data_IF_308146758236
#
_entry.id   IF_308146758236
#
_cell.length_a   1.000
_cell.length_b   1.000
_cell.length_c   1.000
_cell.angle_alpha   90.00
_cell.angle_beta   90.00
_cell.angle_gamma   90.00
#
_symmetry.space_group_name_H-M   'P 1'
#
loop_
_entity.id
_entity.type
_entity.pdbx_description
1 polymer ?
#
# COMPACT_ATOMS: atom_id res chain seq x y z
N UNK A 1 12.16 33.37 -16.03
CA UNK A 1 11.28 32.18 -16.47
C UNK A 1 11.54 31.41 -15.14
N UNK A 2 9.91 31.26 -14.96
CA UNK A 2 9.90 30.62 -13.31
C UNK A 2 10.54 29.30 -13.85
N UNK A 3 11.11 28.58 -13.18
CA UNK A 3 11.70 27.12 -12.99
C UNK A 3 10.45 26.57 -12.17
N UNK A 4 9.69 25.82 -13.03
CA UNK A 4 8.43 25.07 -12.38
C UNK A 4 9.14 23.44 -11.64
N UNK A 5 8.92 24.08 -10.20
CA UNK A 5 9.59 22.63 -8.74
C UNK A 5 8.55 22.00 -9.30
N UNK A 6 8.19 21.30 -9.92
CA UNK A 6 7.35 20.55 -8.90
C UNK A 6 8.10 19.45 -8.14
N UNK A 7 7.42 20.00 -6.94
CA UNK A 7 7.80 19.39 -5.97
C UNK A 7 8.12 17.64 -5.89
N UNK A 8 8.54 17.20 -5.81
CA UNK A 8 8.59 15.47 -5.55
C UNK A 8 8.08 15.05 -4.12
N UNK A 9 6.58 15.09 -4.22
CA UNK A 9 6.24 14.31 -3.09
C UNK A 9 6.34 12.93 -3.14
N UNK A 10 7.41 12.59 -2.68
CA UNK A 10 7.60 10.89 -2.50
C UNK A 10 6.75 10.81 -1.14
N UNK A 11 5.46 10.09 -1.08
CA UNK A 11 4.98 9.42 -0.23
C UNK A 11 5.53 7.95 0.16
N UNK A 12 5.79 7.30 1.16
CA UNK A 12 6.72 6.40 1.03
C UNK A 12 5.58 5.31 2.55
N UNK A 13 5.53 4.02 1.72
CA UNK A 13 4.63 2.86 3.03
C UNK A 13 5.35 2.43 3.71
N UNK A 14 4.96 2.45 5.07
CA UNK A 14 6.45 1.71 6.30
C UNK A 14 5.26 0.89 6.49
N UNK A 15 5.94 -0.04 6.74
CA UNK A 15 4.94 -1.47 7.43
C UNK A 15 5.29 -1.15 8.76
N UNK A 16 4.17 -1.09 9.40
CA UNK A 16 3.83 -1.08 10.80
C UNK A 16 4.15 -2.56 11.31
N UNK A 17 5.02 -3.30 11.99
CA UNK A 17 5.38 -4.99 12.23
C UNK A 17 4.42 -5.13 13.19
N UNK A 18 3.33 -6.09 12.66
CA UNK A 18 2.15 -6.64 13.88
C UNK A 18 2.93 -7.55 15.04
N UNK A 19 2.63 -7.01 15.69
CA UNK A 19 3.24 -7.48 17.06
C UNK A 19 3.10 -9.31 17.07
N UNK A 20 4.67 -9.49 17.43
CA UNK A 20 4.50 -11.39 18.25
C UNK A 20 3.26 -11.91 18.55
N UNK A 21 2.94 -12.88 17.54
CA UNK A 21 2.35 -13.99 17.44
C UNK A 21 2.33 -14.52 16.17
N UNK A 22 3.01 -15.95 16.58
CA UNK A 22 3.15 -16.89 15.62
C UNK A 22 1.81 -17.23 15.11
N UNK A 23 1.65 -17.11 13.87
CA UNK A 23 0.52 -17.35 12.96
C UNK A 23 1.18 -18.33 12.18
N UNK A 24 1.23 -19.91 12.54
CA UNK A 24 1.26 -21.18 12.62
C UNK A 24 0.45 -21.54 11.17
N UNK A 25 1.07 -20.96 10.05
CA UNK A 25 0.51 -21.32 8.73
C UNK A 25 1.15 -22.75 8.32
N UNK A 26 0.36 -23.68 7.82
CA UNK A 26 0.16 -25.05 7.70
C UNK A 26 1.52 -25.60 6.92
N UNK A 27 2.37 -24.77 6.80
CA UNK A 27 3.67 -25.21 5.74
C UNK A 27 5.32 -24.03 5.91
N UNK A 28 5.12 -23.53 6.83
CA UNK A 28 6.52 -23.61 7.21
C UNK A 28 7.27 -22.66 6.26
N UNK A 29 7.00 -22.14 5.41
CA UNK A 29 7.22 -21.25 4.10
C UNK A 29 7.69 -20.11 4.62
N UNK A 30 8.78 -19.28 5.02
CA UNK A 30 8.69 -17.71 5.07
C UNK A 30 8.31 -16.89 4.15
N UNK A 31 7.63 -16.34 4.56
CA UNK A 31 6.88 -15.23 3.49
C UNK A 31 7.77 -13.86 3.25
N UNK A 32 8.48 -13.63 2.74
CA UNK A 32 9.34 -12.79 2.41
C UNK A 32 8.34 -11.33 2.46
N UNK A 33 8.11 -10.80 3.76
CA UNK A 33 7.72 -9.28 3.82
C UNK A 33 7.99 -8.64 2.67
N UNK A 34 7.06 -7.54 2.03
CA UNK A 34 7.46 -6.44 1.29
C UNK A 34 7.66 -5.29 2.20
N UNK A 35 9.25 -4.54 1.35
CA UNK A 35 9.56 -3.38 1.85
C UNK A 35 9.09 -2.32 2.29
N UNK A 36 9.72 -1.50 2.42
CA UNK A 36 8.58 0.00 2.23
C UNK A 36 8.55 0.19 0.92
N UNK A 37 7.59 0.89 0.45
CA UNK A 37 7.07 0.83 -1.11
C UNK A 37 7.10 2.75 -1.38
N UNK A 38 8.01 3.50 -2.17
CA UNK A 38 7.77 4.57 -2.62
C UNK A 38 6.79 5.16 -3.62
N UNK A 39 5.98 5.77 -3.26
CA UNK A 39 5.11 6.14 -4.00
C UNK A 39 5.23 6.90 -4.52
N UNK A 40 5.03 7.07 -6.06
CA UNK A 40 5.49 8.30 -7.41
C UNK A 40 4.09 8.96 -7.31
N UNK A 41 3.53 10.06 -7.68
CA UNK A 41 2.44 10.56 -7.80
C UNK A 41 2.40 10.40 -9.02
N UNK A 42 0.55 9.77 -8.93
CA UNK A 42 -0.17 9.36 -10.41
C UNK A 42 -0.85 8.04 -10.13
N UNK A 43 -0.74 7.16 -10.77
CA UNK A 43 -1.77 6.13 -10.67
C UNK A 43 -0.79 4.50 -10.35
N UNK A 44 -0.89 4.11 -9.56
CA UNK A 44 -0.10 2.58 -9.15
C UNK A 44 -1.16 1.74 -9.50
N UNK A 45 -0.88 0.22 -9.50
CA UNK A 45 -1.35 -0.57 -9.32
C UNK A 45 -0.89 -1.37 -8.26
N UNK A 46 -1.86 -2.16 -7.64
CA UNK A 46 -1.17 -2.79 -6.82
C UNK A 46 -1.94 -4.53 -6.75
N UNK A 47 -0.82 -5.32 -6.61
CA UNK A 47 -0.59 -6.84 -6.84
C UNK A 47 -0.17 -7.73 -6.63
N UNK A 48 -0.59 -9.52 -7.16
CA UNK A 48 0.43 -10.17 -6.27
C UNK A 48 1.43 -10.34 -7.41
N UNK A 49 1.47 -10.39 -8.64
CA UNK A 49 1.91 -10.95 -9.77
C UNK A 49 2.52 -9.89 -10.67
N UNK A 50 2.93 -9.40 -11.57
CA UNK A 50 3.18 -8.55 -12.66
C UNK A 50 1.86 -8.65 -13.90
N UNK A 51 1.59 -7.74 -14.50
CA UNK A 51 2.23 -6.64 -14.65
C UNK A 51 1.83 -5.37 -13.70
N UNK A 52 2.01 -5.10 -12.13
CA UNK A 52 1.79 -4.66 -11.07
C UNK A 52 2.71 -3.36 -11.16
N UNK A 53 2.41 -2.26 -10.98
CA UNK A 53 3.62 -1.73 -10.42
C UNK A 53 4.14 -1.75 -9.08
N UNK A 54 3.34 -2.15 -8.09
CA UNK A 54 3.45 -2.70 -7.05
C UNK A 54 2.75 -4.07 -6.51
N UNK A 55 4.08 -5.17 -6.67
CA UNK A 55 4.42 -6.18 -6.64
C UNK A 55 3.96 -6.80 -5.13
N UNK A 56 3.14 -7.11 -4.30
CA UNK A 56 3.20 -7.96 -2.92
C UNK A 56 2.97 -9.21 -3.40
N UNK A 57 4.56 -10.17 -3.08
CA UNK A 57 4.18 -11.33 -3.47
C UNK A 57 3.54 -12.30 -2.03
N UNK A 58 2.31 -11.66 -2.18
CA UNK A 58 1.71 -12.38 -0.47
C UNK A 58 0.62 -13.47 -1.06
N UNK A 59 0.40 -14.79 -0.71
CA UNK A 59 -0.89 -15.45 -0.90
C UNK A 59 -2.14 -14.94 -0.73
N UNK A 60 -2.57 -13.62 -0.11
CA UNK A 60 -3.81 -13.28 0.30
C UNK A 60 -3.92 -12.11 -0.39
N UNK A 61 -3.35 -11.65 -1.08
CA UNK A 61 -3.25 -10.75 -2.19
C UNK A 61 -3.43 -11.07 -3.76
N UNK A 62 -4.19 -10.72 -4.50
CA UNK A 62 -5.15 -11.11 -5.48
C UNK A 62 -4.45 -10.62 -6.92
N UNK A 63 -3.80 -11.49 -8.03
CA UNK A 63 -2.92 -10.83 -8.83
C UNK A 63 -3.56 -9.49 -9.23
N UNK A 64 -4.40 -8.60 -9.16
CA UNK A 64 -4.96 -7.37 -9.47
C UNK A 64 -5.53 -7.04 -8.28
N UNK A 65 -5.18 -6.39 -6.83
CA UNK A 65 -6.15 -6.33 -5.82
C UNK A 65 -6.27 -4.90 -5.35
N UNK A 66 -5.77 -3.39 -5.46
CA UNK A 66 -6.18 -2.67 -5.41
C UNK A 66 -5.81 -1.58 -6.59
N UNK A 67 -5.96 -0.20 -6.48
CA UNK A 67 -5.66 0.45 -7.61
C UNK A 67 -4.71 1.76 -6.71
N UNK A 68 -3.84 2.60 -6.01
CA UNK A 68 -3.20 3.52 -5.68
C UNK A 68 -3.48 4.83 -6.36
N UNK A 69 -3.99 5.56 -6.26
CA UNK A 69 -3.62 7.12 -6.69
C UNK A 69 -3.39 8.14 -6.23
N UNK A 70 -1.85 8.55 -6.11
CA UNK A 70 -1.29 9.73 -5.09
C UNK A 70 -1.37 10.99 -5.80
N UNK A 71 -1.82 11.52 -5.66
CA UNK A 71 -2.42 13.02 -5.64
C UNK A 71 -2.11 14.19 -4.56
N UNK A 72 -0.66 14.80 -4.59
CA UNK A 72 0.29 15.71 -3.68
C UNK A 72 0.35 15.22 -2.49
N UNK A 73 -0.21 15.18 -1.27
CA UNK A 73 -0.59 14.55 0.24
C UNK A 73 -0.98 13.61 0.51
N UNK A 74 -2.36 13.33 -0.87
CA UNK A 74 -3.30 12.16 -0.33
C UNK A 74 -2.80 11.48 -1.09
N UNK A 75 -3.04 9.84 -0.25
CA UNK A 75 -3.69 8.48 -0.64
C UNK A 75 -4.56 8.03 -1.29
N UNK A 76 -5.53 7.96 -2.25
CA UNK A 76 -6.78 7.45 -2.60
C UNK A 76 -6.36 5.69 -2.66
N UNK A 77 -7.25 4.77 -2.45
CA UNK A 77 -6.85 3.67 -2.16
C UNK A 77 -8.45 3.11 -3.22
N UNK A 78 -8.38 2.30 -4.23
CA UNK A 78 -9.68 1.62 -4.74
C UNK A 78 -8.97 0.22 -5.03
N UNK A 79 -9.99 -0.53 -4.23
CA UNK A 79 -10.30 -2.03 -4.33
C UNK A 79 -10.52 -2.33 -5.89
N UNK A 80 -10.24 -3.49 -6.51
CA UNK A 80 -10.75 -3.72 -7.53
C UNK A 80 -11.22 -5.56 -7.66
N UNK A 81 -12.36 -5.28 -6.58
CA UNK A 81 -12.87 -6.82 -5.99
C UNK A 81 -11.98 -7.68 -5.80
N UNK A 82 -11.06 -7.36 -4.82
CA UNK A 82 -10.13 -8.39 -4.20
C UNK A 82 -10.88 -9.46 -3.27
N UNK A 83 -10.25 -10.85 -3.11
CA UNK A 83 -10.88 -11.60 -2.71
C UNK A 83 -10.70 -11.42 -0.84
N UNK A 84 -10.25 -10.76 -0.39
CA UNK A 84 -10.10 -10.49 0.97
C UNK A 84 -10.58 -9.73 1.37
N UNK A 85 -10.38 -8.70 0.24
CA UNK A 85 -11.21 -6.94 0.98
C UNK A 85 -9.71 -5.99 0.92
N UNK A 86 -9.68 -4.32 1.21
CA UNK A 86 -9.08 -3.80 1.53
C UNK A 86 -9.73 -3.06 2.53
N UNK A 87 -8.48 -2.58 3.52
CA UNK A 87 -8.98 -2.08 4.56
C UNK A 87 -8.05 -0.98 4.97
N UNK A 88 -9.17 0.32 5.38
CA UNK A 88 -8.03 2.03 5.46
C UNK A 88 -8.71 2.05 7.22
N UNK A 89 -7.45 2.46 7.40
CA UNK A 89 -7.58 2.71 9.55
C UNK A 89 -8.24 1.66 9.69
N UNK A 90 -8.20 0.34 9.89
CA UNK A 90 -9.20 -0.50 10.59
C UNK A 90 -10.94 -0.99 9.89
N UNK A 91 -11.03 0.15 9.34
CA UNK A 91 -12.59 -0.31 8.32
C UNK A 91 -12.15 -0.65 6.83
N UNK A 92 -13.05 -1.77 6.77
CA UNK A 92 -12.87 -2.52 5.46
C UNK A 92 -13.81 -1.45 4.29
N UNK A 93 -13.11 -1.49 3.43
CA UNK A 93 -13.44 -0.64 1.60
C UNK A 93 -14.29 -1.33 1.13
N UNK A 94 -15.78 -0.49 0.44
CA UNK A 94 -16.19 -0.92 -0.66
C UNK A 94 -14.77 -1.20 -2.04
N UNK A 95 -15.38 -2.65 -2.67
CA UNK A 95 -14.79 -3.06 -4.02
C UNK A 95 -14.88 -1.98 -4.72
N UNK A 96 -14.49 -1.32 -5.62
CA UNK A 96 -14.84 -0.10 -6.54
C UNK A 96 -15.09 1.14 -5.87
N UNK A 97 -14.78 1.30 -4.27
CA UNK A 97 -15.20 2.79 -4.41
C UNK A 97 -13.89 3.53 -3.39
N UNK A 98 -13.30 4.65 -3.64
CA UNK A 98 -12.24 5.14 -3.42
C UNK A 98 -12.48 5.89 -1.96
N UNK A 99 -11.09 5.40 -1.41
CA UNK A 99 -10.50 6.16 0.25
C UNK A 99 -9.41 6.45 0.37
N UNK A 100 -10.02 8.27 0.27
CA UNK A 100 -8.77 8.75 0.94
C UNK A 100 -7.94 8.39 2.26
N UNK A 101 -6.73 8.43 2.26
CA UNK A 101 -5.74 8.03 3.02
C UNK A 101 -4.87 9.12 3.29
N UNK A 102 -4.80 9.75 4.64
CA UNK A 102 -4.54 10.67 4.85
C UNK A 102 -2.63 10.15 5.24
N UNK A 103 -1.84 11.12 5.39
CA UNK A 103 -0.45 10.57 5.77
C UNK A 103 -0.42 10.21 7.39
N UNK A 104 -0.22 9.33 7.99
CA UNK A 104 0.31 8.84 9.30
C UNK A 104 -1.52 7.09 9.32
N UNK A 105 -1.97 7.52 7.74
CA UNK A 105 -2.94 5.98 8.05
C UNK A 105 -2.26 5.12 7.42
N UNK A 106 -3.36 4.09 8.08
CA UNK A 106 -2.94 2.17 7.80
C UNK A 106 -3.97 1.45 6.50
N UNK A 107 -3.37 1.06 5.62
CA UNK A 107 -3.39 0.66 4.80
C UNK A 107 -3.19 -0.71 4.50
N UNK A 108 -4.31 -1.95 4.51
CA UNK A 108 -4.22 -3.48 4.84
C UNK A 108 -4.78 -3.84 3.59
N UNK A 109 -4.08 -4.94 2.66
CA UNK A 109 -4.53 -5.44 1.62
C UNK A 109 -4.43 -7.04 1.93
N UNK A 110 -5.78 -7.58 1.78
CA UNK A 110 -6.50 -8.75 2.08
C UNK A 110 -6.00 -9.13 3.81
N UNK A 111 -5.28 -9.13 4.12
CA UNK A 111 -4.39 -9.70 5.56
C UNK A 111 -2.98 -8.78 6.37
N UNK A 112 -4.81 -8.43 7.49
CA UNK A 112 -3.50 -7.64 8.62
C UNK A 112 -2.23 -7.71 8.54
N UNK A 113 -2.18 -9.26 8.89
CA UNK A 113 -0.52 -9.66 9.23
C UNK A 113 0.77 -9.44 8.07
N UNK A 114 0.04 -9.38 6.85
CA UNK A 114 1.17 -9.77 5.82
C UNK A 114 1.30 -8.62 4.82
N UNK A 115 0.05 -7.96 4.77
CA UNK A 115 -0.18 -6.85 3.53
C UNK A 115 -0.40 -5.42 4.48
N UNK A 116 -0.01 -5.13 5.58
CA UNK A 116 -0.05 -3.48 6.25
C UNK A 116 0.91 -2.81 5.92
N UNK A 117 -0.01 -2.01 5.17
CA UNK A 117 1.14 -0.55 5.49
C UNK A 117 0.51 0.52 6.26
N UNK A 118 1.77 1.69 6.30
CA UNK A 118 1.23 3.01 7.01
C UNK A 118 1.78 3.54 6.03
N UNK A 119 1.31 5.00 5.49
CA UNK A 119 1.45 6.26 4.73
C UNK A 119 2.39 6.63 5.65
N UNK A 120 3.84 7.04 4.93
CA UNK A 120 4.37 8.54 5.45
C UNK A 120 4.87 9.29 4.63
N UNK A 121 4.94 10.22 5.01
CA UNK A 121 5.50 11.30 4.11
C UNK A 121 7.01 11.18 4.25
N UNK A 122 7.98 10.73 2.97
CA UNK A 122 9.26 11.00 2.79
C UNK A 122 9.49 12.82 2.89
N UNK A 123 10.21 12.98 3.67
CA UNK A 123 10.97 14.51 3.73
C UNK A 123 12.03 14.08 2.70
N UNK A 124 12.61 13.85 1.63
CA UNK A 124 13.29 14.76 0.90
C UNK A 124 14.11 16.24 1.38
N UNK A 125 14.49 15.71 2.50
CA UNK A 125 15.44 16.92 2.78
C UNK A 125 16.55 17.28 1.82
N UNK A 126 16.15 18.18 1.27
CA UNK A 126 16.93 18.83 0.10
C UNK A 126 17.82 19.90 0.78
N UNK A 127 18.75 19.88 1.00
CA UNK A 127 20.05 19.93 1.75
C UNK A 127 20.60 20.85 0.63
#
# INVERSE_FOLDING_TARGET
>A
MLARSFGRSAVACTRTRASSGACDHLDGEKVSLPGPIALREGTLDVGRVEPCDIILPVPTVSSRHAILTVEGDKLLVIDVNSTNGTMVNGSEIKAMDYVEVPIGGEIVFGDEFLAKFVLQKVADDVA
#
